data_IF_565915898725
#
_entry.id   IF_565915898725
#
_cell.length_a   1.000
_cell.length_b   1.000
_cell.length_c   1.000
_cell.angle_alpha   90.00
_cell.angle_beta   90.00
_cell.angle_gamma   90.00
#
_symmetry.space_group_name_H-M   'P 1'
#
loop_
_entity.id
_entity.type
_entity.pdbx_description
1 polymer ?
#
# COMPACT_ATOMS: atom_id res chain seq x y z
N UNK A 1 -39.27 34.09 -46.44
CA UNK A 1 -39.21 33.04 -46.25
C UNK A 1 -39.13 32.69 -45.08
N UNK A 2 -39.90 31.64 -44.05
CA UNK A 2 -39.77 31.52 -42.70
C UNK A 2 -39.07 30.37 -42.56
N UNK A 3 -38.34 30.19 -41.91
CA UNK A 3 -37.47 29.06 -41.06
C UNK A 3 -38.60 28.56 -40.10
N UNK A 4 -39.35 27.34 -40.42
CA UNK A 4 -40.26 26.67 -40.06
C UNK A 4 -40.18 26.31 -37.70
N UNK A 5 -41.19 26.62 -37.22
CA UNK A 5 -41.20 26.69 -35.76
C UNK A 5 -40.35 25.60 -35.62
N UNK A 6 -40.21 24.50 -35.85
CA UNK A 6 -39.61 23.09 -36.22
C UNK A 6 -38.17 23.13 -36.19
N UNK A 7 -37.32 23.92 -36.82
CA UNK A 7 -35.80 24.07 -36.76
C UNK A 7 -35.94 24.74 -35.28
N UNK A 8 -36.23 26.06 -34.71
CA UNK A 8 -36.25 26.15 -33.60
C UNK A 8 -36.32 25.24 -32.51
N UNK A 9 -37.32 24.42 -32.45
CA UNK A 9 -37.43 23.27 -31.23
C UNK A 9 -36.04 22.29 -31.64
N UNK A 10 -35.74 21.96 -32.44
CA UNK A 10 -34.52 20.95 -32.82
C UNK A 10 -33.11 21.87 -32.60
N UNK A 11 -33.05 23.09 -32.80
CA UNK A 11 -32.07 23.90 -32.28
C UNK A 11 -31.91 23.67 -30.61
N UNK A 12 -33.30 24.01 -29.96
CA UNK A 12 -32.66 24.31 -28.63
C UNK A 12 -32.81 22.70 -27.97
N UNK A 13 -33.23 21.94 -28.57
CA UNK A 13 -33.17 20.44 -27.77
C UNK A 13 -31.63 19.75 -27.87
N UNK A 14 -30.92 20.46 -29.11
CA UNK A 14 -29.27 20.40 -29.11
C UNK A 14 -28.60 20.96 -28.73
N UNK A 15 -28.77 22.09 -27.89
CA UNK A 15 -28.11 22.98 -26.78
C UNK A 15 -28.47 22.41 -25.92
N UNK A 16 -29.24 21.58 -25.19
CA UNK A 16 -29.45 21.36 -23.94
C UNK A 16 -28.88 19.70 -23.38
N UNK A 17 -27.85 19.66 -24.11
CA UNK A 17 -26.97 18.08 -24.23
C UNK A 17 -25.16 18.79 -24.28
N UNK A 18 -24.94 20.07 -24.06
CA UNK A 18 -23.68 20.42 -23.46
C UNK A 18 -23.76 20.88 -22.70
N UNK A 19 -24.32 20.88 -21.47
CA UNK A 19 -23.64 20.88 -19.90
C UNK A 19 -23.17 19.49 -19.19
N UNK A 20 -21.91 19.36 -19.72
CA UNK A 20 -21.23 18.14 -19.13
C UNK A 20 -21.06 18.59 -17.77
N UNK A 21 -21.82 18.51 -16.81
CA UNK A 21 -20.93 19.24 -15.45
C UNK A 21 -20.18 17.49 -14.89
N UNK A 22 -19.22 18.45 -15.07
CA UNK A 22 -17.79 16.97 -14.75
C UNK A 22 -18.43 16.67 -13.22
N UNK A 23 -18.56 15.58 -13.17
CA UNK A 23 -19.26 14.39 -12.39
C UNK A 23 -17.41 14.45 -11.45
N UNK A 24 -17.27 13.85 -10.00
CA UNK A 24 -16.48 13.81 -9.64
C UNK A 24 -15.85 12.36 -10.15
N UNK A 25 -15.41 11.42 -9.04
CA UNK A 25 -15.15 10.28 -9.66
C UNK A 25 -16.43 9.57 -10.09
N UNK A 26 -16.29 8.57 -11.28
CA UNK A 26 -17.62 8.46 -11.95
C UNK A 26 -18.48 7.48 -10.64
N UNK A 27 -19.80 7.16 -10.96
CA UNK A 27 -20.75 6.88 -9.87
C UNK A 27 -19.67 5.17 -9.68
N UNK A 28 -19.22 3.94 -10.57
CA UNK A 28 -18.30 3.66 -10.05
C UNK A 28 -17.08 3.86 -9.37
N UNK A 29 -16.40 4.81 -8.86
CA UNK A 29 -14.99 5.49 -8.39
C UNK A 29 -15.77 5.33 -7.05
N UNK A 30 -17.32 6.32 -6.76
CA UNK A 30 -17.49 6.58 -5.79
C UNK A 30 -18.39 5.25 -4.71
N UNK A 31 -18.84 4.54 -5.81
CA UNK A 31 -18.88 3.33 -5.15
C UNK A 31 -18.20 2.46 -4.41
N UNK A 32 -16.61 2.38 -5.38
CA UNK A 32 -16.00 1.54 -5.31
C UNK A 32 -14.95 1.85 -3.18
N UNK A 33 -14.83 3.67 -3.49
CA UNK A 33 -14.35 4.28 -2.80
C UNK A 33 -14.86 3.81 -1.28
N UNK A 34 -16.30 3.85 -1.07
CA UNK A 34 -17.12 3.57 -0.29
C UNK A 34 -17.73 2.27 0.01
N UNK A 35 -17.69 1.56 -1.09
CA UNK A 35 -17.00 -0.06 -0.58
C UNK A 35 -16.37 -0.91 -0.08
N UNK A 36 -14.89 -0.37 -0.67
CA UNK A 36 -13.72 -0.37 0.31
C UNK A 36 -13.85 0.03 1.99
N UNK A 37 -14.49 1.25 1.98
CA UNK A 37 -14.27 2.34 3.58
C UNK A 37 -15.12 1.20 4.47
N UNK A 38 -16.21 1.35 3.89
CA UNK A 38 -17.19 0.04 4.87
C UNK A 38 -16.74 -1.41 4.80
N UNK A 39 -15.77 -1.96 4.56
CA UNK A 39 -15.17 -2.71 4.34
C UNK A 39 -14.36 -3.43 5.35
N UNK A 40 -14.09 -2.39 5.91
CA UNK A 40 -12.74 -1.78 7.13
C UNK A 40 -13.57 -1.00 8.15
N UNK A 41 -14.99 -0.90 8.15
CA UNK A 41 -15.72 -0.34 9.81
C UNK A 41 -15.79 -1.67 10.94
N UNK A 42 -15.02 -0.84 11.75
CA UNK A 42 -15.39 -1.95 13.12
C UNK A 42 -16.78 -2.25 13.22
N UNK A 43 -17.44 -2.99 14.12
CA UNK A 43 -18.60 -3.32 14.32
C UNK A 43 -19.75 -2.08 15.08
N UNK A 44 -18.93 -1.05 15.93
CA UNK A 44 -20.03 -0.33 16.13
C UNK A 44 -19.91 0.86 15.15
N UNK A 45 -18.94 0.96 14.33
CA UNK A 45 -19.20 1.71 12.83
C UNK A 45 -20.20 1.37 11.67
N UNK A 46 -19.79 0.03 11.76
CA UNK A 46 -21.22 -0.09 10.88
C UNK A 46 -22.66 -0.40 11.88
N UNK A 47 -22.73 -0.85 12.75
CA UNK A 47 -23.82 -0.01 13.39
C UNK A 47 -24.89 1.33 13.57
N UNK A 48 -23.58 2.29 13.48
CA UNK A 48 -23.92 3.95 13.51
C UNK A 48 -24.40 3.92 12.30
N UNK A 49 -23.21 3.66 11.29
CA UNK A 49 -23.67 4.23 9.85
C UNK A 49 -25.09 3.42 9.14
N UNK A 50 -25.25 2.27 9.29
CA UNK A 50 -26.95 1.19 9.37
C UNK A 50 -27.82 2.13 9.91
N UNK A 51 -27.62 2.70 11.13
CA UNK A 51 -28.86 3.79 11.37
C UNK A 51 -28.75 5.05 10.93
N UNK A 52 -28.13 5.37 10.15
CA UNK A 52 -27.69 6.85 9.41
C UNK A 52 -28.21 6.51 8.10
N UNK A 53 -28.14 5.19 7.09
CA UNK A 53 -28.61 5.07 6.51
C UNK A 53 -29.96 5.25 6.07
N UNK A 54 -30.34 5.45 4.49
CA UNK A 54 -32.30 5.77 4.05
C UNK A 54 -32.36 4.36 3.84
N UNK A 55 -33.33 3.63 4.40
CA UNK A 55 -33.72 2.56 4.02
C UNK A 55 -33.76 1.82 2.87
N UNK A 56 -33.56 2.44 1.77
CA UNK A 56 -33.16 2.16 0.33
C UNK A 56 -31.71 1.42 0.02
N UNK A 57 -30.86 2.37 0.96
CA UNK A 57 -29.61 1.88 1.01
C UNK A 57 -29.62 0.42 1.09
N UNK A 58 -30.25 -0.24 1.94
CA UNK A 58 -30.15 -1.60 2.75
C UNK A 58 -29.16 -1.90 3.94
N UNK A 59 -28.42 -0.68 4.46
CA UNK A 59 -27.36 -0.72 4.98
C UNK A 59 -26.18 -0.79 4.43
N UNK A 60 -25.92 -0.46 3.25
CA UNK A 60 -24.85 -0.25 2.16
C UNK A 60 -24.32 1.33 1.84
N UNK A 61 -23.38 1.69 2.51
CA UNK A 61 -22.71 2.92 2.04
C UNK A 61 -22.10 3.44 1.05
N UNK A 62 -22.03 2.28 0.08
CA UNK A 62 -21.72 2.49 -1.21
C UNK A 62 -23.04 3.12 -2.24
N UNK A 63 -23.91 2.91 -1.73
CA UNK A 63 -25.53 2.34 -2.59
C UNK A 63 -25.85 3.82 -3.07
N UNK A 64 -25.71 4.74 -1.95
CA UNK A 64 -25.81 6.31 -1.75
C UNK A 64 -24.21 7.34 -1.33
N UNK A 65 -23.64 6.69 -2.09
CA UNK A 65 -22.21 7.57 -2.53
C UNK A 65 -22.28 8.64 -3.96
N UNK A 66 -22.43 8.06 -4.51
CA UNK A 66 -23.13 9.46 -5.50
C UNK A 66 -24.08 10.21 -5.74
N UNK A 67 -25.22 9.95 -5.03
CA UNK A 67 -26.19 11.20 -4.37
C UNK A 67 -25.52 12.31 -4.10
N UNK A 68 -24.95 13.09 -3.61
CA UNK A 68 -24.52 14.56 -4.30
C UNK A 68 -23.94 14.67 -5.25
N UNK A 69 -23.21 13.96 -6.16
CA UNK A 69 -23.23 14.07 -7.70
C UNK A 69 -24.65 14.64 -8.30
N UNK A 70 -25.76 13.48 -7.94
CA UNK A 70 -27.08 13.81 -8.43
C UNK A 70 -27.74 14.99 -7.97
N UNK A 71 -27.98 15.39 -7.06
CA UNK A 71 -28.34 16.51 -6.23
C UNK A 71 -28.06 17.85 -6.71
N UNK A 72 -26.76 18.05 -7.13
CA UNK A 72 -25.87 18.83 -7.23
C UNK A 72 -26.22 19.91 -8.15
N UNK A 73 -26.93 19.27 -9.42
CA UNK A 73 -28.00 19.15 -10.37
C UNK A 73 -29.16 19.86 -9.91
N UNK A 74 -30.30 19.80 -9.11
CA UNK A 74 -31.52 20.39 -8.39
C UNK A 74 -31.33 21.90 -8.14
N UNK A 75 -32.12 22.90 -8.79
CA UNK A 75 -32.37 24.45 -8.31
C UNK A 75 -31.90 24.41 -6.71
N UNK A 76 -32.07 23.85 -6.07
CA UNK A 76 -31.69 24.24 -4.65
C UNK A 76 -30.90 23.79 -3.79
N UNK A 77 -30.16 22.80 -4.67
CA UNK A 77 -28.85 22.20 -4.02
C UNK A 77 -27.35 22.38 -4.88
N UNK A 78 -28.07 23.15 -5.59
CA UNK A 78 -26.59 23.93 -7.16
C UNK A 78 -25.65 24.42 -6.01
N UNK A 79 -26.01 24.98 -4.84
CA UNK A 79 -24.81 25.88 -4.35
C UNK A 79 -23.48 24.61 -3.88
N UNK A 80 -23.85 23.30 -4.07
CA UNK A 80 -23.09 22.11 -3.49
C UNK A 80 -22.41 21.74 -4.28
N UNK A 81 -22.30 22.46 -5.45
CA UNK A 81 -21.47 21.83 -6.90
C UNK A 81 -20.03 22.51 -6.46
N UNK A 82 -19.83 23.89 -5.87
CA UNK A 82 -18.63 24.28 -5.59
C UNK A 82 -17.62 23.20 -4.68
N UNK A 83 -18.41 22.48 -3.74
CA UNK A 83 -17.99 21.69 -2.64
C UNK A 83 -17.37 20.44 -3.31
N UNK A 84 -17.35 19.83 -4.48
CA UNK A 84 -16.57 18.83 -5.32
C UNK A 84 -14.88 19.14 -5.58
N UNK A 85 -14.56 20.30 -5.26
CA UNK A 85 -13.08 20.01 -5.87
C UNK A 85 -12.94 21.49 -5.16
N UNK A 86 -11.41 21.63 -5.58
CA UNK A 86 -10.38 23.07 -4.59
C UNK A 86 -9.37 23.40 -5.87
N UNK A 87 -9.45 24.04 -6.92
CA UNK A 87 -8.91 24.39 -7.88
C UNK A 87 -7.84 25.30 -6.94
N UNK A 88 -6.05 24.93 -7.83
CA UNK A 88 -5.10 25.81 -7.84
C UNK A 88 -4.74 26.52 -8.32
N UNK A 89 -3.74 27.67 -8.80
CA UNK A 89 -3.63 28.59 -9.75
C UNK A 89 -2.66 27.85 -10.19
N UNK A 90 -2.60 27.96 -11.53
CA UNK A 90 -2.40 27.26 -12.75
C UNK A 90 -0.69 27.43 -12.69
N UNK A 91 0.03 28.21 -12.08
CA UNK A 91 1.56 28.39 -11.77
C UNK A 91 2.17 27.85 -10.39
N UNK A 92 1.13 27.27 -9.68
CA UNK A 92 1.88 26.11 -8.53
C UNK A 92 1.24 25.13 -8.33
N UNK A 93 2.07 24.02 -8.34
CA UNK A 93 1.60 23.07 -8.24
C UNK A 93 1.42 22.33 -6.41
N UNK A 94 1.02 23.33 -5.53
CA UNK A 94 0.18 23.25 -4.51
C UNK A 94 -0.61 23.68 -3.93
N UNK A 95 -0.86 22.70 -2.90
CA UNK A 95 -2.65 23.12 -2.38
C UNK A 95 -2.11 24.15 -0.80
N UNK A 96 -3.18 25.05 -1.22
CA UNK A 96 -3.20 25.89 0.36
C UNK A 96 -4.42 26.30 0.70
N UNK A 97 -4.81 26.11 1.72
CA UNK A 97 -6.09 26.10 2.55
C UNK A 97 -6.66 27.50 2.02
N UNK A 98 -6.14 28.38 2.51
CA UNK A 98 -6.52 30.11 2.50
C UNK A 98 -6.58 30.54 1.59
N UNK A 99 -6.34 30.21 0.29
CA UNK A 99 -5.82 30.33 -0.87
C UNK A 99 -6.65 30.04 -1.91
N UNK A 100 -6.74 28.41 -1.23
CA UNK A 100 -7.57 27.72 -2.75
C UNK A 100 -9.50 27.47 -2.24
N UNK A 101 -9.41 27.45 -0.86
CA UNK A 101 -10.85 27.08 -0.51
C UNK A 101 -11.31 28.42 0.43
N UNK A 102 -12.06 29.37 -0.22
CA UNK A 102 -12.26 30.51 0.17
C UNK A 102 -13.60 30.55 0.82
N UNK A 103 -13.66 31.17 1.66
CA UNK A 103 -14.72 30.81 2.91
C UNK A 103 -15.61 29.23 2.93
N UNK A 104 -14.43 28.32 2.88
CA UNK A 104 -14.71 26.90 3.08
C UNK A 104 -15.01 26.40 2.31
N UNK A 105 -16.12 27.22 0.99
CA UNK A 105 -16.43 26.73 -0.06
C UNK A 105 -16.01 25.46 -1.33
N UNK A 106 -14.99 24.91 -0.83
CA UNK A 106 -14.33 23.83 -1.39
C UNK A 106 -14.46 22.63 -0.70
N UNK A 107 -13.89 21.27 -1.34
CA UNK A 107 -14.34 20.04 -0.90
C UNK A 107 -13.18 20.06 0.44
N UNK A 108 -12.38 20.33 0.64
CA UNK A 108 -11.30 19.97 1.71
C UNK A 108 -12.88 21.26 2.87
N UNK A 109 -13.19 22.22 2.83
CA UNK A 109 -14.17 22.84 3.74
C UNK A 109 -15.20 21.91 3.44
N UNK A 110 -15.49 21.40 3.22
CA UNK A 110 -17.00 20.28 2.95
C UNK A 110 -16.35 19.59 4.22
N UNK A 111 -15.37 18.74 3.68
CA UNK A 111 -14.56 17.76 4.93
C UNK A 111 -14.90 17.93 5.88
N UNK A 112 -14.40 19.32 6.53
CA UNK A 112 -14.48 19.71 7.94
C UNK A 112 -15.75 19.46 7.95
N UNK A 113 -16.49 20.86 7.57
CA UNK A 113 -18.01 20.83 7.63
C UNK A 113 -18.60 19.55 8.47
N UNK A 114 -18.78 18.81 6.98
CA UNK A 114 -19.83 17.19 7.46
C UNK A 114 -19.21 16.40 8.58
N UNK A 115 -17.53 16.52 8.38
CA UNK A 115 -17.03 15.67 9.76
C UNK A 115 -17.66 16.34 11.36
N UNK A 116 -17.22 17.58 11.51
CA UNK A 116 -17.93 18.20 12.69
C UNK A 116 -19.25 18.54 12.65
N UNK A 117 -19.86 18.06 11.94
CA UNK A 117 -21.45 18.05 11.62
C UNK A 117 -22.11 16.62 12.47
N UNK A 118 -20.95 15.56 12.27
CA UNK A 118 -21.24 13.89 12.47
C UNK A 118 -20.89 13.94 13.92
N UNK A 119 -19.34 14.90 14.47
CA UNK A 119 -19.05 14.18 15.63
C UNK A 119 -19.95 15.34 16.29
N UNK A 120 -20.16 16.40 16.26
CA UNK A 120 -21.79 16.74 16.89
C UNK A 120 -22.50 16.26 17.56
N UNK A 121 -22.79 15.01 17.33
CA UNK A 121 -24.08 13.89 17.38
C UNK A 121 -23.31 12.82 18.69
N UNK A 122 -21.99 12.93 18.69
CA UNK A 122 -21.25 11.97 19.73
C UNK A 122 -20.91 12.93 21.24
N UNK A 123 -20.99 14.11 20.92
CA UNK A 123 -21.09 14.92 22.32
C UNK A 123 -22.76 15.10 22.74
N UNK A 124 -23.03 14.93 24.04
CA UNK A 124 -24.12 15.42 25.00
C UNK A 124 -24.55 16.69 24.88
N UNK A 125 -24.11 17.75 23.77
CA UNK A 125 -24.74 19.20 23.42
C UNK A 125 -25.58 19.40 23.41
N UNK A 126 -25.89 20.21 24.57
CA UNK A 126 -27.50 21.03 24.42
C UNK A 126 -27.13 22.03 22.81
N UNK A 127 -26.54 21.58 21.99
CA UNK A 127 -26.57 22.34 20.66
C UNK A 127 -28.09 22.51 20.04
N UNK A 128 -28.16 23.60 20.08
CA UNK A 128 -29.91 23.73 19.31
C UNK A 128 -29.99 23.56 17.60
N UNK A 129 -28.52 23.59 17.21
CA UNK A 129 -28.71 23.27 15.69
C UNK A 129 -28.58 21.66 15.93
N UNK A 130 -30.23 21.08 15.41
CA UNK A 130 -30.46 19.45 14.42
C UNK A 130 -29.48 19.50 13.04
N UNK A 131 -28.61 19.16 12.92
CA UNK A 131 -27.72 18.81 12.11
C UNK A 131 -28.86 17.31 10.96
N UNK A 132 -28.87 17.11 10.11
CA UNK A 132 -29.12 15.90 8.99
C UNK A 132 -28.24 15.01 9.05
N UNK A 133 -27.86 14.49 9.98
CA UNK A 133 -26.62 13.33 10.23
C UNK A 133 -26.51 12.54 8.99
N UNK A 134 -27.58 12.21 8.29
CA UNK A 134 -27.94 10.61 7.15
C UNK A 134 -27.35 11.57 5.69
N UNK A 135 -27.69 12.71 5.66
CA UNK A 135 -26.91 13.91 4.29
C UNK A 135 -25.90 14.34 4.68
N UNK A 136 -25.15 14.18 6.29
CA UNK A 136 -23.95 14.57 6.56
C UNK A 136 -23.30 13.75 6.48
N UNK A 137 -23.34 12.44 6.54
CA UNK A 137 -22.53 11.33 6.17
C UNK A 137 -22.42 10.91 4.86
N UNK A 138 -23.64 11.19 4.60
CA UNK A 138 -23.72 10.39 2.50
C UNK A 138 -22.56 12.27 1.92
N UNK A 139 -22.74 13.07 2.18
CA UNK A 139 -22.03 14.59 1.69
C UNK A 139 -20.85 13.94 1.77
N UNK A 140 -19.75 13.48 3.17
CA UNK A 140 -18.93 12.89 4.00
C UNK A 140 -17.93 12.07 2.57
N UNK A 141 -18.89 11.29 2.79
CA UNK A 141 -18.37 9.21 1.81
C UNK A 141 -18.49 10.28 0.53
N UNK A 142 -18.57 10.83 -0.14
CA UNK A 142 -18.55 11.39 -1.51
C UNK A 142 -17.17 12.40 -1.27
N UNK A 143 -17.39 13.05 -0.56
CA UNK A 143 -16.47 14.17 -0.95
C UNK A 143 -14.78 13.33 -0.51
N UNK A 144 -15.39 12.80 0.60
CA UNK A 144 -13.84 11.41 0.63
C UNK A 144 -13.32 11.12 -0.59
N UNK A 145 -13.89 10.85 -1.74
CA UNK A 145 -14.06 10.71 -2.87
C UNK A 145 -13.49 11.35 -4.42
N UNK A 146 -14.18 12.55 -4.18
CA UNK A 146 -13.49 13.76 -4.67
C UNK A 146 -12.68 14.30 -4.50
N UNK A 147 -12.17 14.42 -3.17
CA UNK A 147 -10.08 14.83 -2.83
C UNK A 147 -9.67 13.94 -2.95
N UNK A 148 -9.65 12.65 -3.56
CA UNK A 148 -8.42 11.77 -4.01
C UNK A 148 -8.84 11.63 -5.71
N UNK A 149 -9.45 12.33 -6.58
CA UNK A 149 -9.49 12.26 -7.64
C UNK A 149 -8.69 13.71 -8.13
N UNK A 150 -7.73 12.90 -8.52
CA UNK A 150 -6.39 14.52 -8.43
C UNK A 150 -6.93 15.13 -9.43
N UNK A 151 -7.75 15.59 -10.30
CA UNK A 151 -8.53 16.65 -11.33
C UNK A 151 -9.26 17.67 -10.58
N UNK A 152 -9.45 16.83 -9.02
CA UNK A 152 -10.53 18.22 -8.64
C UNK A 152 -9.79 18.66 -7.07
N UNK A 153 -8.40 18.66 -7.03
CA UNK A 153 -7.05 19.72 -6.72
C UNK A 153 -6.59 20.05 -8.39
N UNK A 154 -7.38 20.51 -9.11
CA UNK A 154 -6.50 20.63 -10.82
C UNK A 154 -6.44 22.46 -10.38
N UNK A 155 -6.60 22.87 -12.00
CA UNK A 155 -5.69 24.32 -12.27
C UNK A 155 -7.18 24.91 -12.07
N UNK A 156 -7.02 26.20 -11.61
CA UNK A 156 -8.44 27.21 -12.13
C UNK A 156 -8.67 27.24 -13.47
N UNK A 157 -7.39 27.35 -14.54
CA UNK A 157 -7.38 27.91 -15.74
C UNK A 157 -8.10 26.57 -16.84
N UNK A 158 -7.77 25.72 -16.16
CA UNK A 158 -8.59 24.71 -16.79
C UNK A 158 -9.84 24.11 -16.69
N UNK A 159 -10.16 24.35 -15.29
CA UNK A 159 -11.47 23.98 -14.79
C UNK A 159 -10.89 22.75 -14.44
N UNK A 160 -10.04 21.87 -13.46
CA UNK A 160 -9.47 21.00 -13.05
C UNK A 160 -9.46 20.09 -14.20
N UNK A 161 -9.05 20.59 -15.83
CA UNK A 161 -8.55 19.44 -16.98
C UNK A 161 -9.95 19.74 -17.60
N UNK A 162 -11.20 20.16 -17.66
CA UNK A 162 -12.43 20.19 -18.27
C UNK A 162 -12.10 20.20 -19.36
N UNK A 163 -11.66 22.00 -19.90
CA UNK A 163 -10.88 22.32 -21.06
C UNK A 163 -9.83 21.79 -21.40
N UNK A 164 -9.28 20.89 -21.26
CA UNK A 164 -8.28 20.05 -21.51
C UNK A 164 -8.64 18.72 -22.52
N UNK A 165 -9.17 19.52 -23.84
CA UNK A 165 -9.34 18.28 -24.58
C UNK A 165 -7.91 17.10 -25.46
N UNK A 166 -8.28 15.91 -25.37
CA UNK A 166 -8.06 14.42 -25.70
C UNK A 166 -8.63 13.40 -25.83
N UNK A 167 -7.83 12.64 -26.80
CA UNK A 167 -8.83 11.80 -27.35
C UNK A 167 -8.29 10.18 -26.26
N UNK A 168 -9.35 9.50 -25.21
CA UNK A 168 -8.70 8.52 -25.04
C UNK A 168 -9.28 6.81 -25.99
N UNK A 169 -8.16 6.24 -26.63
CA UNK A 169 -8.28 5.99 -27.62
C UNK A 169 -8.51 6.18 -28.75
N UNK A 170 -10.37 6.17 -29.20
CA UNK A 170 -10.73 6.68 -30.44
C UNK A 170 -12.13 7.39 -30.42
N UNK A 171 -11.98 8.07 -28.83
CA UNK A 171 -13.43 9.03 -28.37
C UNK A 171 -12.70 10.20 -28.13
N UNK A 172 -13.06 11.23 -28.13
CA UNK A 172 -12.71 12.23 -28.10
C UNK A 172 -13.75 12.92 -27.06
N UNK A 173 -13.00 13.37 -25.97
CA UNK A 173 -13.45 14.05 -24.66
C UNK A 173 -12.25 14.83 -24.17
N UNK A 174 -12.83 14.62 -22.71
CA UNK A 174 -11.71 15.70 -21.80
C UNK A 174 -10.97 15.02 -20.63
N UNK A 175 -10.05 15.77 -20.43
CA UNK A 175 -8.81 15.26 -19.23
C UNK A 175 -9.40 14.51 -18.28
N UNK A 176 -10.49 15.71 -17.75
CA UNK A 176 -11.12 15.64 -16.12
C UNK A 176 -12.23 13.98 -16.48
N UNK A 177 -12.99 14.03 -17.72
CA UNK A 177 -13.54 12.57 -17.40
C UNK A 177 -12.82 11.46 -17.44
N UNK A 178 -11.54 11.67 -18.38
CA UNK A 178 -10.65 10.43 -18.15
C UNK A 178 -10.19 9.88 -17.20
N UNK A 179 -10.06 10.61 -15.89
CA UNK A 179 -9.78 10.64 -14.26
C UNK A 179 -10.95 10.16 -14.02
N UNK A 180 -12.34 10.42 -14.08
CA UNK A 180 -13.12 10.08 -12.96
C UNK A 180 -13.91 9.08 -13.54
N UNK A 181 -14.24 8.82 -15.16
CA UNK A 181 -14.37 7.66 -15.68
C UNK A 181 -14.18 6.60 -16.78
N UNK A 182 -13.59 7.28 -17.50
CA UNK A 182 -12.77 6.59 -19.05
C UNK A 182 -11.64 5.46 -18.32
N UNK A 183 -10.91 5.93 -17.50
CA UNK A 183 -9.55 4.82 -16.86
C UNK A 183 -10.08 3.63 -16.16
N UNK A 184 -11.38 4.31 -15.18
CA UNK A 184 -12.33 3.02 -14.28
C UNK A 184 -12.83 2.13 -15.57
N UNK A 185 -13.42 2.57 -16.30
CA UNK A 185 -14.39 1.82 -17.13
C UNK A 185 -13.59 0.63 -18.06
N UNK A 186 -12.39 1.35 -18.80
CA UNK A 186 -11.32 0.85 -19.19
C UNK A 186 -10.43 -0.21 -18.45
N UNK A 187 -10.47 -0.01 -17.20
CA UNK A 187 -9.75 -1.20 -16.58
C UNK A 187 -10.88 -2.57 -16.05
N UNK A 188 -11.77 -1.83 -16.01
CA UNK A 188 -12.97 -2.95 -15.57
C UNK A 188 -13.20 -3.57 -17.09
N UNK A 189 -13.55 -3.22 -18.10
CA UNK A 189 -13.50 -4.06 -19.25
C UNK A 189 -12.04 -5.23 -19.31
N UNK A 190 -10.84 -4.46 -19.39
CA UNK A 190 -9.27 -5.08 -19.90
C UNK A 190 -9.06 -6.25 -18.87
N UNK A 191 -9.20 -5.85 -17.20
CA UNK A 191 -9.27 -6.55 -16.26
C UNK A 191 -9.70 -7.17 -15.32
N UNK A 192 -11.13 -6.85 -15.50
CA UNK A 192 -12.08 -7.24 -13.96
C UNK A 192 -13.19 -8.13 -15.07
N UNK A 193 -13.23 -8.56 -16.06
CA UNK A 193 -14.34 -8.84 -16.60
C UNK A 193 -15.49 -7.92 -16.73
N UNK A 194 -15.47 -6.80 -16.95
CA UNK A 194 -16.63 -5.59 -16.75
C UNK A 194 -17.00 -5.48 -15.04
N UNK A 195 -16.76 -6.54 -13.81
CA UNK A 195 -17.31 -6.56 -12.87
C UNK A 195 -16.77 -5.89 -11.73
N UNK A 196 -17.24 -4.29 -11.13
CA UNK A 196 -17.41 -3.60 -10.48
C UNK A 196 -16.30 -4.51 -9.09
N UNK A 197 -17.60 -5.22 -8.60
CA UNK A 197 -17.16 -6.03 -7.68
C UNK A 197 -15.70 -7.05 -7.58
N UNK A 198 -15.30 -7.49 -8.30
CA UNK A 198 -14.15 -8.46 -8.99
C UNK A 198 -12.74 -7.31 -8.34
N UNK A 199 -13.17 -5.53 -9.06
CA UNK A 199 -12.08 -5.09 -8.78
C UNK A 199 -11.81 -4.37 -7.57
N UNK A 200 -12.84 -4.13 -6.73
CA UNK A 200 -13.15 -3.98 -5.39
C UNK A 200 -12.68 -5.30 -4.47
N UNK A 201 -12.69 -6.46 -4.75
CA UNK A 201 -12.22 -7.25 -3.79
C UNK A 201 -10.72 -7.51 -4.27
N UNK A 202 -10.17 -7.58 -5.65
CA UNK A 202 -8.74 -7.18 -6.36
C UNK A 202 -7.82 -6.35 -5.40
N UNK A 203 -8.81 -5.18 -5.40
CA UNK A 203 -8.14 -3.80 -4.60
C UNK A 203 -7.68 -4.24 -2.94
N UNK A 204 -8.99 -4.71 -2.32
CA UNK A 204 -8.95 -4.72 -1.17
C UNK A 204 -8.11 -6.15 -0.79
N UNK A 205 -8.04 -7.39 -1.30
CA UNK A 205 -6.69 -7.93 -1.37
C UNK A 205 -5.40 -7.12 -1.44
N UNK A 206 -5.21 -6.59 -2.61
CA UNK A 206 -4.43 -5.73 -2.28
C UNK A 206 -3.88 -4.72 -1.11
N UNK A 207 -4.55 -4.39 -0.47
CA UNK A 207 -4.99 -3.60 0.49
C UNK A 207 -4.45 -4.24 1.67
N UNK A 208 -5.41 -5.73 1.70
CA UNK A 208 -4.82 -6.78 3.17
C UNK A 208 -3.22 -7.04 2.79
N UNK A 209 -2.78 -7.19 1.30
CA UNK A 209 -1.54 -7.25 1.04
C UNK A 209 -0.46 -6.60 1.42
N UNK A 210 -0.80 -5.18 2.07
CA UNK A 210 -0.08 -3.91 1.95
C UNK A 210 -0.39 -3.50 3.36
N UNK A 211 -0.44 -4.17 4.68
CA UNK A 211 -0.30 -2.68 6.14
C UNK A 211 0.77 -2.64 6.59
N UNK A 212 0.91 -1.32 7.03
CA UNK A 212 0.64 -0.95 8.65
C UNK A 212 0.12 0.19 9.03
N UNK A 213 -1.18 -0.02 9.59
CA UNK A 213 -1.47 0.41 10.81
C UNK A 213 -2.04 -0.56 12.01
N UNK A 214 -1.98 -1.21 13.29
CA UNK A 214 -2.61 -1.16 14.27
C UNK A 214 -3.70 -2.67 14.14
N UNK A 215 -4.04 -2.88 12.99
CA UNK A 215 -5.19 -3.21 13.03
C UNK A 215 -5.21 -4.67 11.46
N UNK A 216 -3.58 -5.14 11.37
CA UNK A 216 -3.39 -6.42 10.88
C UNK A 216 -4.33 -7.56 11.82
N UNK A 217 -5.05 -8.23 11.08
CA UNK A 217 -6.24 -8.84 12.23
C UNK A 217 -5.15 -10.15 12.60
N UNK A 218 -4.14 -9.67 13.64
CA UNK A 218 -3.67 -10.34 13.72
C UNK A 218 -1.92 -10.71 13.55
N UNK A 219 -2.10 -10.70 12.21
CA UNK A 219 -1.06 -11.03 11.34
C UNK A 219 -0.14 -11.09 10.87
N UNK A 220 1.14 -10.66 11.30
CA UNK A 220 2.43 -10.42 11.89
C UNK A 220 3.29 -10.21 10.16
N UNK A 221 2.88 -11.33 9.36
CA UNK A 221 3.04 -11.27 7.80
C UNK A 221 2.97 -10.21 6.77
N UNK A 222 1.93 -9.50 7.76
CA UNK A 222 0.95 -8.35 6.72
C UNK A 222 1.78 -7.33 6.93
N UNK A 223 2.37 -6.98 8.22
CA UNK A 223 2.92 -5.61 8.75
C UNK A 223 4.51 -5.50 8.38
N UNK A 224 5.19 -6.96 7.87
CA UNK A 224 6.40 -6.82 7.47
C UNK A 224 6.91 -5.97 6.73
N UNK A 225 6.63 -5.27 6.21
CA UNK A 225 7.08 -4.30 5.10
C UNK A 225 6.89 -2.88 5.73
N UNK A 226 6.42 -2.60 6.43
CA UNK A 226 6.83 -0.95 7.54
C UNK A 226 8.25 -0.53 7.54
N UNK A 227 9.32 -1.07 7.69
CA UNK A 227 10.17 -0.88 7.87
C UNK A 227 10.63 -0.28 6.64
N UNK A 228 10.28 -0.68 5.28
CA UNK A 228 10.87 -0.35 4.15
C UNK A 228 10.00 1.16 3.87
N UNK A 229 9.18 1.46 4.14
CA UNK A 229 8.06 2.34 3.91
C UNK A 229 8.51 3.67 5.07
N UNK A 230 8.74 3.19 6.31
CA UNK A 230 9.25 4.75 6.66
C UNK A 230 10.44 4.95 6.62
N UNK A 231 12.03 4.14 6.32
CA UNK A 231 13.36 4.07 6.61
C UNK A 231 13.19 5.68 4.65
N UNK A 232 11.85 6.03 4.10
CA UNK A 232 12.65 6.60 3.37
C UNK A 232 11.60 7.95 3.74
N UNK A 233 10.91 8.26 4.73
CA UNK A 233 10.49 9.56 5.35
C UNK A 233 11.75 10.39 6.45
N UNK A 234 11.85 11.54 6.14
CA UNK A 234 12.80 12.60 6.59
C UNK A 234 13.10 11.72 8.11
N UNK A 235 12.25 11.79 8.64
CA UNK A 235 12.06 11.59 10.24
C UNK A 235 12.92 10.07 10.77
N UNK A 236 12.71 8.88 9.61
CA UNK A 236 13.30 7.73 10.13
C UNK A 236 14.68 7.35 8.86
N UNK A 237 15.20 8.60 8.20
CA UNK A 237 15.88 8.25 7.16
C UNK A 237 17.13 7.33 7.87
N UNK A 238 17.25 7.59 9.54
CA UNK A 238 18.47 6.84 10.16
C UNK A 238 18.17 5.38 10.23
N UNK A 239 17.26 4.81 10.02
CA UNK A 239 16.91 3.61 9.50
C UNK A 239 16.85 2.85 8.55
N UNK A 240 17.71 3.43 7.58
CA UNK A 240 18.43 3.16 6.33
C UNK A 240 19.44 1.91 6.53
N UNK A 241 19.87 2.78 7.43
CA UNK A 241 21.43 1.71 7.58
C UNK A 241 21.12 0.07 8.40
N UNK A 242 19.97 0.13 8.91
CA UNK A 242 19.78 -1.04 9.82
C UNK A 242 19.05 -2.12 8.84
N UNK A 243 18.98 -2.25 7.48
CA UNK A 243 18.74 -2.94 6.36
C UNK A 243 19.73 -4.04 5.24
N UNK A 244 20.54 -3.85 6.66
CA UNK A 244 21.99 -3.99 5.68
C UNK A 244 23.20 -4.54 6.39
N UNK A 245 23.81 -5.35 6.21
CA UNK A 245 25.53 -5.12 7.05
C UNK A 245 26.37 -5.04 5.73
N UNK A 246 27.79 -4.16 5.58
CA UNK A 246 28.13 -4.12 4.61
C UNK A 246 29.43 -5.29 4.76
N UNK A 247 29.78 -6.26 3.55
CA UNK A 247 30.99 -6.75 3.46
C UNK A 247 31.99 -6.71 3.04
N UNK A 248 33.44 -6.61 3.37
CA UNK A 248 34.46 -5.97 2.25
C UNK A 248 34.23 -6.93 0.49
N UNK A 249 34.80 -6.07 0.05
CA UNK A 249 34.83 -6.24 -1.16
C UNK A 249 35.44 -7.77 -1.79
N UNK A 250 35.22 -9.00 -2.18
CA UNK A 250 35.41 -10.50 -2.25
C UNK A 250 35.84 -10.68 -0.93
N UNK A 251 35.50 -10.35 0.32
CA UNK A 251 35.49 -11.12 1.46
C UNK A 251 34.21 -11.67 1.80
N UNK A 252 34.44 -13.39 1.78
CA UNK A 252 33.08 -13.93 1.92
C UNK A 252 32.76 -14.37 3.18
N UNK A 253 32.82 -13.67 3.87
CA UNK A 253 32.66 -14.01 5.64
C UNK A 253 32.33 -12.22 6.10
N UNK A 254 31.56 -13.07 6.62
CA UNK A 254 30.70 -11.83 8.16
C UNK A 254 31.55 -11.90 8.90
N UNK A 255 32.34 -10.74 9.46
CA UNK A 255 32.49 -10.51 10.96
C UNK A 255 31.98 -8.69 11.63
N UNK A 256 31.25 -8.88 12.45
CA UNK A 256 30.35 -7.93 12.75
C UNK A 256 31.12 -6.61 13.40
N UNK A 257 32.47 -6.69 14.01
CA UNK A 257 33.18 -5.48 13.55
C UNK A 257 33.81 -4.58 12.59
N UNK A 258 33.71 -5.28 11.67
CA UNK A 258 33.84 -4.53 10.22
C UNK A 258 32.63 -4.19 9.72
N UNK A 259 31.49 -5.33 9.65
CA UNK A 259 29.97 -5.22 9.06
C UNK A 259 29.04 -4.35 9.71
N UNK A 260 29.90 -4.19 10.70
CA UNK A 260 28.35 -3.20 11.94
C UNK A 260 29.02 -2.00 12.83
N UNK A 261 29.33 -1.22 11.91
CA UNK A 261 29.69 0.19 12.18
C UNK A 261 28.45 0.80 13.44
N UNK A 262 28.97 0.61 14.86
CA UNK A 262 28.69 1.16 15.46
C UNK A 262 27.20 0.55 15.90
N UNK A 263 27.01 -0.43 15.90
CA UNK A 263 25.89 -1.39 15.93
C UNK A 263 24.40 -0.66 14.42
N UNK A 264 25.00 0.01 13.36
CA UNK A 264 23.97 0.51 12.83
C UNK A 264 24.25 -0.22 11.17
N UNK A 265 23.58 -1.39 11.54
CA UNK A 265 23.64 -2.49 10.68
C UNK A 265 22.20 -3.58 10.87
N UNK A 266 21.94 -4.37 10.15
CA UNK A 266 20.63 -5.46 10.63
C UNK A 266 21.12 -6.72 11.05
N UNK A 267 22.03 -6.77 11.67
CA UNK A 267 22.70 -7.67 12.87
C UNK A 267 22.37 -7.04 13.79
N UNK A 268 23.23 -5.81 14.28
CA UNK A 268 22.54 -5.13 15.45
C UNK A 268 21.40 -4.63 15.64
N UNK A 269 20.45 -4.22 14.60
CA UNK A 269 19.56 -3.84 14.67
C UNK A 269 18.58 -5.35 15.54
N UNK A 270 18.80 -6.01 14.88
CA UNK A 270 17.91 -7.34 15.40
C UNK A 270 18.65 -7.75 17.14
N UNK A 271 20.03 -7.64 17.03
CA UNK A 271 20.52 -7.88 18.25
C UNK A 271 19.56 -6.75 19.68
N UNK A 272 18.97 -5.80 19.23
CA UNK A 272 18.59 -4.52 19.95
C UNK A 272 17.05 -4.42 20.15
N UNK A 273 16.48 -5.00 19.10
CA UNK A 273 15.02 -5.12 19.26
C UNK A 273 14.89 -6.40 19.79
N UNK A 274 15.09 -7.41 19.30
CA UNK A 274 15.52 -8.73 20.26
C UNK A 274 15.19 -7.83 21.62
N UNK A 275 16.56 -7.30 22.16
CA UNK A 275 16.81 -7.52 23.39
C UNK A 275 15.47 -6.15 24.20
N UNK A 276 15.03 -5.49 23.68
CA UNK A 276 14.14 -4.35 24.09
C UNK A 276 12.54 -5.33 24.06
N UNK A 277 12.29 -6.23 23.08
CA UNK A 277 11.14 -7.22 23.55
C UNK A 277 11.03 -7.92 24.74
N UNK A 278 12.64 -8.30 25.19
CA UNK A 278 12.55 -9.14 26.19
C UNK A 278 12.81 -8.09 27.67
N UNK A 279 13.35 -6.77 27.69
CA UNK A 279 13.59 -6.26 28.76
C UNK A 279 13.71 -5.28 29.06
N UNK A 280 12.50 -4.91 28.13
CA UNK A 280 12.65 -2.73 28.06
C UNK A 280 11.42 -2.28 27.47
N UNK A 281 10.09 -2.34 28.65
CA UNK A 281 9.09 -2.67 27.67
C UNK A 281 8.89 -0.63 28.16
N UNK A 282 9.89 -0.01 28.14
CA UNK A 282 9.64 1.72 27.88
C UNK A 282 9.76 1.49 26.54
N UNK A 283 10.03 1.16 25.56
CA UNK A 283 10.05 1.06 24.17
C UNK A 283 8.41 0.79 23.86
N UNK A 284 8.19 1.40 22.39
CA UNK A 284 6.77 1.14 21.64
C UNK A 284 7.47 -0.55 21.35
N UNK A 285 6.36 -1.46 22.30
CA UNK A 285 6.91 -3.10 21.62
C UNK A 285 6.24 -3.54 20.13
N UNK A 286 5.55 -2.81 19.91
CA UNK A 286 4.96 -2.91 18.46
C UNK A 286 5.75 -2.54 17.41
N UNK A 287 6.09 -1.25 17.42
CA UNK A 287 7.48 -0.85 16.62
C UNK A 287 7.80 -1.78 16.51
N UNK A 288 9.01 -2.35 17.38
CA UNK A 288 10.16 -3.42 17.89
C UNK A 288 9.44 -4.89 17.32
N UNK A 289 8.58 -5.25 17.38
CA UNK A 289 8.14 -6.49 17.02
C UNK A 289 8.30 -6.14 15.06
N UNK A 290 7.29 -5.31 14.70
CA UNK A 290 7.36 -4.79 13.58
C UNK A 290 9.18 -4.75 12.79
N UNK A 291 9.83 -4.22 13.84
CA UNK A 291 11.11 -3.94 12.99
C UNK A 291 12.27 -5.43 13.38
N UNK A 292 12.04 -6.43 14.68
CA UNK A 292 12.61 -7.34 14.68
C UNK A 292 12.44 -8.64 13.45
N UNK A 293 10.75 -8.32 13.67
CA UNK A 293 10.24 -9.54 12.00
C UNK A 293 10.46 -9.35 10.73
N UNK A 294 11.06 -8.19 10.04
CA UNK A 294 11.38 -7.13 8.76
C UNK A 294 13.23 -7.43 9.20
N UNK A 295 13.50 -6.79 10.05
CA UNK A 295 14.94 -7.43 9.51
C UNK A 295 15.24 -9.33 10.25
N UNK A 296 14.55 -9.44 10.70
CA UNK A 296 14.99 -11.15 10.62
C UNK A 296 15.08 -11.42 8.80
N UNK A 297 13.74 -11.29 8.33
CA UNK A 297 13.67 -11.34 6.79
C UNK A 297 15.02 -10.88 5.94
N UNK A 298 15.53 -9.35 6.34
CA UNK A 298 16.57 -8.90 5.67
C UNK A 298 17.63 -9.87 5.67
N UNK A 299 18.61 -9.99 6.94
CA UNK A 299 19.70 -10.74 7.20
C UNK A 299 19.22 -12.19 6.23
N UNK A 300 18.81 -12.65 5.84
CA UNK A 300 18.32 -13.88 5.54
C UNK A 300 18.36 -13.66 3.56
N UNK A 301 18.21 -12.11 3.34
CA UNK A 301 18.18 -12.06 1.96
C UNK A 301 20.34 -11.68 1.52
N UNK A 302 20.55 -12.91 0.67
CA UNK A 302 21.89 -12.82 0.42
C UNK A 302 22.76 -11.35 0.38
N UNK A 303 22.27 -11.02 -0.88
CA UNK A 303 22.77 -9.74 -1.14
C UNK A 303 22.52 -8.68 0.32
N UNK A 304 21.43 -8.72 1.40
CA UNK A 304 21.75 -7.59 2.40
C UNK A 304 22.91 -7.86 3.03
N UNK A 305 23.77 -8.79 2.76
CA UNK A 305 25.04 -8.84 3.44
C UNK A 305 25.85 -8.57 2.35
N UNK A 306 25.72 -8.55 1.37
CA UNK A 306 26.77 -8.49 0.20
C UNK A 306 27.71 -7.22 0.11
N UNK A 307 28.51 -7.26 -0.87
CA UNK A 307 29.95 -5.99 -1.01
C UNK A 307 29.64 -4.80 -0.94
N UNK A 308 30.45 -3.97 -0.01
CA UNK A 308 29.97 -2.42 -0.08
C UNK A 308 30.62 -2.28 -1.29
N UNK A 309 30.94 -2.46 -2.07
CA UNK A 309 31.71 -1.76 -3.34
C UNK A 309 31.00 -1.53 -4.33
N UNK A 310 29.79 -2.58 -4.09
CA UNK A 310 28.83 -2.77 -5.13
C UNK A 310 27.29 -2.34 -4.46
N UNK A 311 27.37 -2.13 -3.40
CA UNK A 311 25.92 -1.94 -2.58
C UNK A 311 25.03 -2.66 -2.56
N UNK A 312 25.52 -3.89 -1.91
CA UNK A 312 25.10 -5.39 -2.06
C UNK A 312 24.36 -5.43 -3.91
N UNK A 313 25.78 -5.61 -5.00
CA UNK A 313 25.06 -6.24 -5.95
C UNK A 313 24.13 -4.67 -6.35
N UNK A 314 23.59 -3.88 -5.93
CA UNK A 314 22.96 -2.62 -6.06
C UNK A 314 23.47 -2.08 -7.73
N UNK A 315 24.69 -1.55 -7.51
CA UNK A 315 25.68 -1.06 -8.79
C UNK A 315 25.99 -2.42 -9.97
N UNK A 316 25.53 -3.92 -9.36
CA UNK A 316 25.57 -4.44 -10.63
C UNK A 316 24.38 -5.14 -11.75
N UNK A 317 24.05 -4.01 -12.41
CA UNK A 317 23.26 -3.48 -13.62
C UNK A 317 23.25 -4.70 -14.59
N UNK A 318 22.42 -5.12 -14.54
CA UNK A 318 21.72 -6.28 -15.64
C UNK A 318 20.36 -5.95 -16.06
N UNK A 319 20.32 -7.81 -16.89
CA UNK A 319 18.73 -7.68 -17.43
C UNK A 319 18.37 -9.31 -16.54
N UNK A 320 16.90 -9.15 -16.33
CA UNK A 320 16.38 -10.23 -15.89
C UNK A 320 15.54 -10.34 -17.20
N UNK A 321 15.94 -11.79 -17.67
CA UNK A 321 15.54 -11.90 -19.34
C UNK A 321 15.29 -10.80 -19.72
N UNK A 322 13.87 -9.79 -20.48
CA UNK A 322 14.08 -8.91 -21.05
C UNK A 322 13.61 -7.35 -20.20
N UNK A 323 13.57 -7.84 -19.22
CA UNK A 323 13.96 -6.36 -18.55
C UNK A 323 15.37 -5.79 -17.70
N UNK A 324 15.55 -4.54 -17.99
CA UNK A 324 16.46 -4.00 -17.14
C UNK A 324 16.24 -4.37 -15.82
N UNK A 325 17.56 -4.15 -15.06
CA UNK A 325 17.23 -3.87 -13.27
C UNK A 325 18.93 -4.06 -13.09
N UNK A 326 19.04 -4.54 -11.72
CA UNK A 326 20.25 -4.71 -11.07
C UNK A 326 20.07 -6.23 -10.06
N UNK A 327 21.55 -6.78 -9.60
CA UNK A 327 21.34 -8.03 -9.36
C UNK A 327 20.87 -7.92 -7.86
N UNK A 328 21.02 -7.13 -6.74
CA UNK A 328 20.08 -6.80 -5.62
C UNK A 328 18.22 -6.99 -5.66
N UNK A 329 17.91 -6.42 -6.79
CA UNK A 329 16.66 -6.48 -6.85
C UNK A 329 16.09 -8.02 -7.66
N UNK A 330 16.84 -8.77 -8.04
CA UNK A 330 16.96 -9.90 -8.28
C UNK A 330 16.65 -10.92 -7.38
N UNK A 331 17.37 -10.56 -6.59
CA UNK A 331 17.05 -11.63 -4.88
C UNK A 331 15.79 -11.13 -4.38
N UNK A 332 15.73 -9.89 -4.43
CA UNK A 332 14.50 -9.35 -3.36
C UNK A 332 13.08 -9.57 -4.42
N UNK A 333 12.95 -9.72 -5.59
CA UNK A 333 11.89 -9.30 -5.91
C UNK A 333 11.98 -10.54 -6.93
N UNK A 334 12.49 -10.40 -8.05
CA UNK A 334 12.57 -11.08 -9.40
C UNK A 334 12.40 -12.60 -9.39
N UNK A 335 13.41 -13.25 -9.12
CA UNK A 335 13.48 -14.80 -8.68
C UNK A 335 11.85 -15.24 -7.81
N UNK A 336 11.27 -14.29 -7.19
CA UNK A 336 9.90 -14.43 -6.40
C UNK A 336 8.62 -14.42 -7.01
N UNK A 337 9.17 -13.38 -7.89
CA UNK A 337 8.11 -13.00 -8.81
C UNK A 337 7.86 -13.78 -10.03
N UNK A 338 9.16 -14.46 -10.44
CA UNK A 338 9.11 -15.19 -11.26
C UNK A 338 8.69 -16.55 -11.13
N UNK A 339 8.86 -17.15 -9.68
CA UNK A 339 8.41 -18.00 -9.38
C UNK A 339 6.82 -18.45 -9.19
N UNK A 340 6.79 -17.48 -8.63
CA UNK A 340 4.86 -17.27 -7.95
C UNK A 340 4.35 -17.69 -9.33
N UNK A 341 4.69 -16.83 -10.60
CA UNK A 341 4.51 -16.51 -11.90
C UNK A 341 3.87 -18.35 -12.63
N UNK A 342 5.56 -18.69 -12.30
CA UNK A 342 5.82 -20.05 -13.14
C UNK A 342 5.27 -20.97 -12.86
N UNK A 343 5.28 -21.34 -11.49
CA UNK A 343 4.96 -22.50 -10.77
C UNK A 343 3.81 -22.60 -9.90
N UNK A 344 3.59 -21.03 -8.97
CA UNK A 344 2.53 -21.26 -7.96
C UNK A 344 1.17 -20.10 -8.40
N UNK A 345 0.66 -20.46 -9.86
CA UNK A 345 -0.70 -19.62 -10.54
C UNK A 345 -0.84 -18.41 -9.52
N UNK A 346 0.56 -17.44 -9.75
CA UNK A 346 0.42 -16.24 -9.13
C UNK A 346 -0.02 -16.13 -7.69
N UNK A 347 -0.15 -17.64 -7.00
CA UNK A 347 -0.79 -17.28 -5.10
C UNK A 347 0.53 -17.58 -4.73
N UNK A 348 0.30 -16.40 -3.79
CA UNK A 348 1.59 -16.25 -2.52
C UNK A 348 1.03 -17.60 -1.73
N UNK A 349 -0.11 -17.87 -1.43
CA UNK A 349 -0.41 -19.15 -0.22
C UNK A 349 0.35 -20.26 -1.13
N UNK A 350 -0.05 -20.26 -2.52
CA UNK A 350 0.63 -21.94 -3.15
C UNK A 350 1.90 -21.70 -2.48
N UNK A 351 2.49 -20.80 -2.89
CA UNK A 351 3.83 -20.55 -2.39
C UNK A 351 4.27 -21.28 -0.99
N UNK A 352 3.53 -20.50 -0.11
CA UNK A 352 3.77 -20.52 1.45
C UNK A 352 3.56 -22.09 1.81
N UNK A 353 2.14 -22.47 0.99
CA UNK A 353 1.92 -23.90 1.08
C UNK A 353 3.02 -25.20 0.68
N UNK A 354 3.61 -24.76 -0.29
CA UNK A 354 5.08 -25.70 -0.61
C UNK A 354 6.03 -25.73 -0.49
N UNK A 355 6.44 -23.95 0.62
CA UNK A 355 7.58 -24.13 1.46
C UNK A 355 7.16 -24.72 2.97
N UNK A 356 5.72 -24.76 2.91
CA UNK A 356 5.31 -25.62 4.50
C UNK A 356 5.68 -26.96 4.16
N UNK A 357 5.19 -27.26 3.42
CA UNK A 357 5.81 -28.91 2.85
C UNK A 357 7.04 -29.43 2.57
N UNK A 358 7.50 -28.20 2.31
CA UNK A 358 9.10 -28.58 2.57
C UNK A 358 10.05 -28.50 3.80
N UNK A 359 9.35 -27.57 4.59
CA UNK A 359 9.64 -27.37 6.12
C UNK A 359 9.57 -29.00 6.70
N UNK A 360 8.13 -29.60 6.75
CA UNK A 360 7.86 -31.10 6.99
C UNK A 360 8.40 -31.90 6.76
N UNK A 361 8.71 -32.19 5.53
CA UNK A 361 9.66 -33.23 4.58
C UNK A 361 10.62 -33.42 4.13
N UNK A 362 10.95 -32.03 3.67
CA UNK A 362 12.09 -31.85 2.51
C UNK A 362 13.48 -31.52 3.72
N UNK A 363 13.19 -30.37 4.60
CA UNK A 363 14.17 -29.81 5.27
C UNK A 363 13.90 -30.30 7.00
N UNK A 364 12.93 -31.19 7.22
CA UNK A 364 13.04 -32.01 8.71
C UNK A 364 14.21 -31.92 9.53
N UNK A 365 14.91 -32.36 8.66
CA UNK A 365 16.35 -32.64 9.23
C UNK A 365 16.99 -31.65 9.98
N UNK A 366 16.97 -30.54 8.31
CA UNK A 366 17.34 -29.28 8.95
C UNK A 366 16.91 -28.23 9.76
N UNK A 367 15.67 -28.55 9.75
CA UNK A 367 14.73 -27.31 11.07
C UNK A 367 15.05 -27.35 12.16
N UNK A 368 15.79 -28.49 13.07
CA UNK A 368 16.10 -28.18 14.43
C UNK A 368 17.36 -27.42 14.35
N UNK A 369 17.94 -27.22 13.24
CA UNK A 369 19.29 -26.90 13.55
C UNK A 369 19.50 -25.39 13.25
N UNK A 370 18.27 -24.88 12.57
CA UNK A 370 17.56 -23.75 12.19
C UNK A 370 17.10 -22.86 13.28
N UNK A 371 16.37 -23.42 13.90
CA UNK A 371 15.46 -22.91 15.32
C UNK A 371 16.70 -22.68 16.66
N UNK A 372 17.49 -23.66 16.86
CA UNK A 372 19.20 -23.55 17.57
C UNK A 372 19.71 -22.30 17.50
N UNK A 373 20.09 -21.84 18.57
CA UNK A 373 21.29 -20.49 19.27
C UNK A 373 21.94 -20.85 20.13
N UNK A 374 22.87 -21.06 19.84
CA UNK A 374 23.87 -21.93 20.44
C UNK A 374 23.86 -20.65 21.89
N UNK A 375 24.90 -21.46 23.37
CA UNK A 375 25.23 -20.69 24.21
C UNK A 375 24.11 -19.67 25.20
N UNK A 376 22.63 -20.15 24.72
CA UNK A 376 21.53 -19.53 25.37
C UNK A 376 20.94 -18.10 25.16
N UNK A 377 21.52 -17.68 23.60
CA UNK A 377 21.72 -16.81 23.27
C UNK A 377 20.16 -16.54 22.93
N UNK A 378 19.57 -15.34 22.58
CA UNK A 378 18.10 -15.16 22.17
C UNK A 378 17.76 -15.04 20.98
N UNK A 379 19.20 -14.91 20.13
CA UNK A 379 19.00 -14.37 18.74
C UNK A 379 20.44 -14.62 17.73
N UNK A 380 20.74 -15.06 16.88
CA UNK A 380 22.38 -15.46 16.68
C UNK A 380 22.30 -14.51 15.74
N UNK A 381 22.12 -13.34 15.28
CA UNK A 381 22.19 -13.15 13.57
C UNK A 381 23.65 -12.62 12.84
N UNK A 382 24.55 -13.20 13.44
CA UNK A 382 26.21 -12.90 13.30
C UNK A 382 25.94 -14.17 12.41
N UNK A 383 25.05 -15.42 12.74
CA UNK A 383 25.40 -16.96 12.05
C UNK A 383 24.24 -16.38 10.37
N UNK A 384 23.37 -15.69 10.87
CA UNK A 384 22.60 -15.71 9.72
C UNK A 384 23.25 -14.87 8.44
N UNK A 385 23.44 -13.64 9.04
CA UNK A 385 24.81 -12.74 7.92
C UNK A 385 25.80 -13.50 7.37
N UNK A 386 26.77 -14.50 8.29
CA UNK A 386 27.26 -15.66 7.66
C UNK A 386 27.19 -16.32 6.61
N UNK A 387 25.68 -16.88 7.11
CA UNK A 387 25.01 -17.88 5.83
C UNK A 387 24.70 -16.84 4.87
N UNK A 388 24.61 -15.98 4.85
CA UNK A 388 23.97 -14.98 3.49
C UNK A 388 25.09 -14.41 2.87
N UNK A 389 25.78 -13.76 3.22
CA UNK A 389 27.29 -13.43 2.78
C UNK A 389 27.48 -14.80 1.84
N UNK A 390 28.38 -16.08 2.57
CA UNK A 390 28.38 -17.28 1.87
C UNK A 390 27.39 -17.33 0.62
N UNK A 391 26.46 -17.19 0.54
CA UNK A 391 25.63 -17.08 -0.57
C UNK A 391 25.46 -16.64 -1.53
N UNK A 392 26.13 -15.57 -1.11
CA UNK A 392 25.94 -14.42 -2.26
C UNK A 392 27.24 -14.69 -3.18
N UNK A 393 28.16 -15.02 -2.27
CA UNK A 393 29.27 -15.17 -2.99
C UNK A 393 29.50 -16.39 -4.41
N UNK A 394 28.41 -17.93 -3.50
CA UNK A 394 28.67 -18.90 -4.30
C UNK A 394 27.64 -19.30 -4.99
N UNK A 395 26.18 -18.36 -5.18
CA UNK A 395 25.13 -18.26 -5.97
C UNK A 395 24.82 -16.66 -6.33
N UNK A 396 24.75 -15.51 -5.88
CA UNK A 396 24.64 -14.28 -6.43
C UNK A 396 25.43 -13.70 -7.05
N UNK A 397 26.42 -13.37 -6.63
CA UNK A 397 27.63 -12.88 -7.71
C UNK A 397 28.01 -13.63 -8.62
N UNK A 398 27.82 -15.17 -8.18
CA UNK A 398 28.51 -15.89 -9.54
C UNK A 398 27.63 -16.06 -10.74
N UNK A 399 28.44 -15.78 -11.97
CA UNK A 399 27.64 -15.55 -13.51
C UNK A 399 26.46 -14.13 -13.39
N UNK A 400 26.86 -13.45 -13.18
CA UNK A 400 26.11 -11.93 -12.53
C UNK A 400 26.96 -10.96 -12.49
N UNK A 401 27.29 -10.38 -13.91
CA UNK A 401 28.33 -9.89 -13.93
C UNK A 401 27.63 -8.24 -14.87
N UNK A 402 27.86 -6.89 -14.79
CA UNK A 402 27.04 -6.09 -15.39
C UNK A 402 27.27 -6.00 -16.85
N UNK A 403 25.60 -6.22 -17.37
CA UNK A 403 25.69 -5.86 -18.92
C UNK A 403 25.18 -7.34 -19.11
N UNK A 404 25.08 -8.44 -18.56
CA UNK A 404 24.73 -9.76 -18.77
C UNK A 404 23.41 -10.18 -18.66
N UNK A 405 22.61 -10.95 -19.37
CA UNK A 405 20.91 -11.09 -19.40
C UNK A 405 21.15 -12.63 -18.40
N UNK A 406 20.29 -12.42 -17.13
CA UNK A 406 20.12 -13.69 -15.99
C UNK A 406 18.49 -14.39 -16.82
N UNK A 407 18.60 -15.47 -16.80
CA UNK A 407 17.75 -16.10 -17.30
C UNK A 407 17.07 -17.30 -17.25
N UNK A 408 16.20 -17.89 -17.48
CA UNK A 408 16.09 -19.78 -17.02
C UNK A 408 17.37 -20.66 -16.14
N UNK A 409 18.67 -20.84 -16.65
CA UNK A 409 19.47 -21.02 -16.32
C UNK A 409 20.17 -20.82 -14.96
N UNK A 410 19.71 -19.00 -14.78
CA UNK A 410 20.06 -18.53 -13.33
C UNK A 410 19.43 -18.67 -12.35
N UNK A 411 17.90 -18.63 -12.85
CA UNK A 411 16.54 -18.67 -12.09
C UNK A 411 16.09 -20.05 -11.49
N UNK A 412 16.62 -21.19 -12.03
CA UNK A 412 16.52 -22.52 -11.58
C UNK A 412 17.43 -23.12 -10.19
N UNK A 413 18.04 -22.38 -10.75
CA UNK A 413 19.82 -22.74 -10.09
C UNK A 413 19.90 -22.03 -8.73
N UNK A 414 19.04 -21.44 -8.56
CA UNK A 414 19.02 -19.90 -7.33
C UNK A 414 17.98 -20.09 -6.72
N UNK A 415 16.57 -20.40 -7.43
CA UNK A 415 15.57 -20.56 -6.78
C UNK A 415 15.07 -21.61 -5.67
N UNK A 416 15.98 -22.49 -5.10
CA UNK A 416 16.11 -23.49 -4.32
C UNK A 416 16.67 -22.62 -2.93
N UNK A 417 17.59 -21.66 -3.38
CA UNK A 417 18.84 -21.18 -2.60
C UNK A 417 17.44 -19.92 -1.91
N UNK A 418 16.55 -18.80 -2.58
CA UNK A 418 15.83 -18.01 -2.15
C UNK A 418 14.81 -18.67 -1.22
N UNK A 419 13.83 -20.17 -1.81
CA UNK A 419 12.77 -20.70 -1.12
C UNK A 419 13.60 -21.17 0.35
N UNK A 420 14.95 -21.45 0.09
CA UNK A 420 15.75 -22.08 1.72
C UNK A 420 15.68 -20.74 2.70
N UNK A 421 16.07 -19.50 2.30
CA UNK A 421 16.45 -18.35 3.14
C UNK A 421 15.32 -17.90 3.55
N UNK A 422 13.99 -17.89 2.67
CA UNK A 422 12.44 -17.27 3.37
C UNK A 422 12.36 -18.59 3.98
N UNK A 423 12.72 -19.69 4.23
CA UNK A 423 11.97 -20.62 5.61
C UNK A 423 12.84 -20.33 6.33
N UNK A 424 13.84 -20.40 6.33
CA UNK A 424 14.93 -20.41 7.11
C UNK A 424 14.50 -18.73 8.27
N UNK A 425 14.21 -18.04 7.81
CA UNK A 425 13.99 -16.84 8.32
C UNK A 425 12.83 -16.62 8.92
N UNK A 426 11.56 -17.31 7.98
CA UNK A 426 10.07 -17.89 8.98
C UNK A 426 10.61 -18.86 10.30
N UNK A 427 11.40 -19.25 10.61
CA UNK A 427 11.60 -20.67 11.44
C UNK A 427 12.40 -19.81 12.50
N UNK A 428 13.34 -19.17 12.04
CA UNK A 428 14.17 -18.37 12.99
C UNK A 428 13.71 -16.94 13.55
N UNK A 429 12.45 -16.17 12.93
CA UNK A 429 11.78 -15.60 13.61
C UNK A 429 10.71 -16.17 14.75
N UNK A 430 10.58 -17.12 14.09
CA UNK A 430 10.01 -17.90 15.63
C UNK A 430 10.25 -17.99 16.44
N UNK A 431 11.08 -19.36 16.19
CA UNK A 431 11.91 -19.73 17.13
C UNK A 431 12.65 -17.97 18.14
N UNK A 432 12.99 -17.52 17.71
CA UNK A 432 13.16 -16.37 18.56
C UNK A 432 12.34 -15.44 18.99
N UNK A 433 11.07 -15.24 18.71
CA UNK A 433 9.84 -14.68 19.69
C UNK A 433 9.50 -15.57 20.34
N UNK A 434 9.59 -17.15 20.36
CA UNK A 434 9.53 -18.15 21.49
C UNK A 434 10.01 -17.98 22.41
N UNK A 435 11.69 -18.01 22.42
CA UNK A 435 12.86 -17.59 23.48
C UNK A 435 12.23 -16.55 23.80
N UNK A 436 11.94 -15.02 23.58
CA UNK A 436 11.90 -13.98 23.71
C UNK A 436 10.50 -14.28 24.54
N UNK A 437 9.11 -14.88 24.20
CA UNK A 437 8.08 -14.83 25.24
C UNK A 437 7.70 -15.72 25.97
N UNK A 438 8.63 -16.90 26.00
CA UNK A 438 8.05 -17.69 27.12
C UNK A 438 9.27 -17.78 28.35
N UNK A 439 9.64 -16.88 27.78
CA UNK A 439 10.83 -16.32 29.00
C UNK A 439 10.15 -15.34 30.03
N UNK A 440 9.17 -14.68 29.47
CA UNK A 440 8.54 -13.65 29.70
C UNK A 440 6.76 -13.08 30.23
N UNK A 441 6.32 -14.46 31.08
CA UNK A 441 4.70 -14.51 31.13
C UNK A 441 3.77 -13.12 31.38
N UNK A 442 4.49 -12.20 31.66
CA UNK A 442 3.90 -10.99 31.21
C UNK A 442 3.69 -10.05 30.11
N UNK A 443 4.59 -10.56 28.77
CA UNK A 443 4.20 -10.00 27.84
C UNK A 443 3.41 -11.25 26.94
N UNK A 444 3.71 -12.51 27.25
CA UNK A 444 2.47 -13.85 26.52
C UNK A 444 1.20 -13.35 26.96
N UNK A 445 0.56 -12.43 28.07
CA UNK A 445 -0.93 -11.81 28.54
C UNK A 445 -1.16 -10.54 28.11
N UNK A 446 -0.44 -9.95 26.99
CA UNK A 446 -0.90 -8.59 26.79
C UNK A 446 -0.26 -8.67 25.10
#
# INVERSE_FOLDING_TARGET
>A
MGLTLRMWVASLLLLTHLLHGALCWGDDGHYAVCKIAQGYFEEETVVAVKKLLPAYADGELAAVCSWPDEIKRLPQWKWTAALHFADTPDDKCNYDYSRDCPNDWCVTGAIFNYTNQLMSASKDSQSIVHYNLTEALMFLSHYMGDIHQPLHEGFLGDLGGNKVKVNWYNQETNLHRVWDDMIIESALEKYYNSSLSVMIHALQDKLKARPCPAYANGELAAVCSWPDEIKRRPEWNWTYALHYADTPIYECNYEYSRGCRNGKCVTGAIFNYASHLMFQFHYNLTETLLFVSHFMGDVHQPLHEGFKGDQGGSNVKLNWYNQETNLHRVWDDKIIESALKKYYNSSLSVMIHSLLNKLEYGWSNDVPSWESCPGHQTVCPNRYAFESIDLACKYAYKDATTGTTLGDYYFLSRLYIVEKRIAQGGIRLAATLNRIFSSNSKLAAA
#
